data_IF_712680318877
#
_entry.id   IF_712680318877
#
_cell.length_a   1.000
_cell.length_b   1.000
_cell.length_c   1.000
_cell.angle_alpha   90.00
_cell.angle_beta   90.00
_cell.angle_gamma   90.00
#
_symmetry.space_group_name_H-M   'P 1'
#
loop_
_entity.id
_entity.type
_entity.pdbx_description
1 polymer ?
#
# COMPACT_ATOMS: atom_id res chain seq x y z
N UNK A 1 22.10 4.09 -4.39
CA UNK A 1 20.89 3.14 -5.50
C UNK A 1 21.73 2.81 -6.62
N UNK A 2 21.61 2.06 -7.61
CA UNK A 2 22.06 1.85 -8.96
C UNK A 2 21.54 2.76 -9.38
N UNK A 3 22.19 3.29 -10.58
CA UNK A 3 21.69 4.19 -11.57
C UNK A 3 20.38 3.71 -11.97
N UNK A 4 20.06 2.57 -12.61
CA UNK A 4 18.37 1.69 -13.23
C UNK A 4 17.64 2.00 -12.15
N UNK A 5 18.09 1.86 -10.80
CA UNK A 5 16.73 1.98 -9.61
C UNK A 5 16.37 3.30 -9.57
N UNK A 6 17.51 4.31 -9.82
CA UNK A 6 17.10 5.73 -9.40
C UNK A 6 16.30 6.46 -10.55
N UNK A 7 16.96 5.55 -11.76
CA UNK A 7 16.08 5.80 -13.19
C UNK A 7 14.49 5.37 -12.85
N UNK A 8 14.22 4.30 -12.39
CA UNK A 8 12.98 3.60 -12.35
C UNK A 8 12.04 4.69 -11.05
N UNK A 9 12.50 4.63 -9.97
CA UNK A 9 12.16 5.51 -9.41
C UNK A 9 11.58 6.84 -9.87
N UNK A 10 12.37 7.71 -10.59
CA UNK A 10 11.96 8.78 -11.28
C UNK A 10 10.14 8.79 -12.47
N UNK A 11 10.70 7.47 -12.81
CA UNK A 11 9.55 7.10 -13.79
C UNK A 11 8.11 6.82 -12.78
N UNK A 12 8.63 5.72 -11.65
CA UNK A 12 7.48 5.66 -11.00
C UNK A 12 6.85 6.56 -10.30
N UNK A 13 7.64 7.91 -9.58
CA UNK A 13 7.03 8.94 -9.00
C UNK A 13 6.19 9.90 -9.84
N UNK A 14 6.94 10.38 -10.94
CA UNK A 14 5.95 10.77 -11.82
C UNK A 14 4.58 10.34 -12.37
N UNK A 15 4.70 8.92 -12.51
CA UNK A 15 3.25 8.16 -12.85
C UNK A 15 2.17 8.54 -11.22
N UNK A 16 2.58 8.34 -10.55
CA UNK A 16 1.98 7.97 -9.13
C UNK A 16 1.83 9.79 -8.89
N UNK A 17 2.59 11.06 -8.99
CA UNK A 17 2.51 12.40 -9.39
C UNK A 17 1.07 12.62 -10.08
N UNK A 18 0.92 12.30 -11.43
CA UNK A 18 0.21 12.48 -12.83
C UNK A 18 -1.31 11.37 -12.21
N UNK A 19 -1.35 10.68 -11.44
CA UNK A 19 -2.52 9.82 -11.04
C UNK A 19 -2.58 10.47 -10.30
N UNK A 20 -2.41 11.47 -9.01
CA UNK A 20 -2.63 12.45 -8.02
C UNK A 20 -2.88 11.34 -6.59
N UNK A 21 -1.75 10.31 -6.71
CA UNK A 21 -2.18 9.34 -5.82
C UNK A 21 -1.05 10.10 -4.73
N UNK A 22 0.21 10.53 -4.83
CA UNK A 22 0.91 11.70 -4.23
C UNK A 22 1.09 12.77 -4.50
N UNK A 23 1.67 13.65 -3.64
CA UNK A 23 2.30 15.31 -3.97
C UNK A 23 3.29 15.34 -3.24
N UNK A 24 3.57 16.76 -3.64
CA UNK A 24 5.03 17.47 -3.08
C UNK A 24 4.52 18.02 -1.86
N UNK A 25 5.39 17.72 -0.40
CA UNK A 25 5.22 17.70 0.59
C UNK A 25 6.47 19.03 1.11
N UNK A 26 5.89 19.42 2.41
CA UNK A 26 6.64 20.19 3.21
C UNK A 26 7.02 19.92 4.18
N UNK A 27 6.51 18.36 4.90
CA UNK A 27 5.93 17.69 5.75
C UNK A 27 7.40 17.47 6.99
N UNK A 28 7.18 18.04 8.33
CA UNK A 28 8.33 17.98 8.95
C UNK A 28 8.26 16.23 9.39
N UNK A 29 7.85 15.22 9.14
CA UNK A 29 8.12 13.89 8.77
C UNK A 29 8.22 13.41 7.79
N UNK A 30 9.32 12.59 7.56
CA UNK A 30 9.97 11.43 6.62
C UNK A 30 10.22 10.32 6.97
N UNK A 31 10.00 9.72 6.12
CA UNK A 31 10.43 7.65 6.17
C UNK A 31 10.90 7.57 5.36
N UNK A 32 12.13 6.52 5.22
CA UNK A 32 12.91 5.88 4.71
C UNK A 32 11.94 5.09 3.16
N UNK A 33 12.58 5.04 2.67
CA UNK A 33 12.19 4.26 1.14
C UNK A 33 13.21 3.47 0.56
N UNK A 34 13.11 2.54 -0.09
CA UNK A 34 13.80 1.32 -0.69
C UNK A 34 13.01 0.35 -1.76
N UNK A 35 14.19 -0.10 -2.75
CA UNK A 35 12.96 -1.12 -3.59
C UNK A 35 13.82 -2.21 -2.92
N UNK A 36 12.53 -3.57 -2.82
CA UNK A 36 12.80 -5.03 -3.12
C UNK A 36 12.75 -5.30 -4.22
N UNK A 37 13.83 -6.44 -4.47
CA UNK A 37 13.75 -6.85 -5.58
C UNK A 37 13.58 -8.75 -4.92
N UNK A 38 12.74 -9.19 -4.53
CA UNK A 38 12.43 -10.83 -4.66
C UNK A 38 12.03 -11.38 -5.36
N UNK A 39 12.00 -13.02 -5.23
CA UNK A 39 11.34 -13.76 -6.34
C UNK A 39 9.77 -13.18 -6.94
N UNK A 40 9.57 -12.83 -6.45
CA UNK A 40 7.86 -11.68 -6.69
C UNK A 40 7.68 -10.70 -7.80
N UNK A 41 9.00 -10.38 -7.24
CA UNK A 41 9.49 -9.06 -8.23
C UNK A 41 10.28 -8.88 -9.29
N UNK A 42 10.80 -10.26 -9.72
CA UNK A 42 11.72 -10.64 -10.35
C UNK A 42 10.85 -11.03 -11.26
N UNK A 43 9.50 -11.94 -10.92
CA UNK A 43 8.37 -12.65 -11.82
C UNK A 43 7.53 -11.60 -12.46
N UNK A 44 7.45 -10.57 -11.67
CA UNK A 44 6.79 -9.30 -12.27
C UNK A 44 7.37 -8.16 -12.91
N UNK A 45 8.79 -8.45 -13.09
CA UNK A 45 9.80 -7.77 -13.82
C UNK A 45 9.91 -6.09 -13.51
N UNK A 46 8.92 -6.06 -12.03
CA UNK A 46 9.41 -4.60 -11.39
C UNK A 46 9.91 -4.06 -10.00
N UNK A 47 10.71 -3.96 -9.40
CA UNK A 47 11.16 -3.71 -7.96
C UNK A 47 10.12 -3.24 -7.41
N UNK A 48 9.64 -3.30 -5.94
CA UNK A 48 8.37 -2.80 -5.21
C UNK A 48 9.41 -1.60 -4.59
N UNK A 49 8.33 -0.30 -4.36
CA UNK A 49 8.93 -0.03 -3.89
C UNK A 49 8.12 0.38 -1.80
N UNK A 50 8.71 0.13 -0.97
CA UNK A 50 8.38 -0.05 0.10
C UNK A 50 8.81 1.20 0.90
N UNK A 51 7.77 1.56 1.43
CA UNK A 51 7.86 2.84 2.42
C UNK A 51 8.32 2.28 4.02
N UNK A 52 9.32 2.45 5.06
CA UNK A 52 9.82 1.75 6.25
C UNK A 52 8.34 2.64 7.29
N UNK A 53 6.75 2.72 7.17
CA UNK A 53 6.66 2.75 8.22
C UNK A 53 6.66 2.69 9.79
N UNK A 54 7.75 1.85 10.51
CA UNK A 54 8.01 1.68 11.84
C UNK A 54 7.42 2.63 12.46
N UNK A 55 8.65 3.83 12.49
CA UNK A 55 8.87 4.69 13.18
C UNK A 55 7.75 5.90 13.05
N UNK A 56 6.57 6.09 12.54
CA UNK A 56 5.44 6.39 12.24
C UNK A 56 4.50 5.75 12.95
N UNK A 57 4.23 4.25 12.47
CA UNK A 57 3.55 3.62 13.08
C UNK A 57 3.55 4.06 14.96
N UNK A 58 4.68 3.90 15.34
CA UNK A 58 4.93 3.69 17.01
C UNK A 58 4.13 5.27 17.31
N UNK A 59 4.37 6.04 16.56
CA UNK A 59 3.39 7.46 16.86
C UNK A 59 1.99 7.16 16.54
N UNK A 60 1.87 6.88 15.82
CA UNK A 60 -0.22 6.41 15.69
C UNK A 60 -0.50 6.00 16.77
N UNK A 61 -1.89 6.54 17.37
CA UNK A 61 -2.89 5.70 17.83
C UNK A 61 -3.43 4.24 17.61
N UNK A 62 -3.40 3.62 18.00
CA UNK A 62 -4.13 1.93 17.24
C UNK A 62 -5.69 2.48 17.59
N UNK A 63 -5.97 2.36 15.74
CA UNK A 63 -7.32 1.75 16.13
C UNK A 63 -7.66 0.43 16.09
N UNK A 64 -8.90 -0.25 16.84
CA UNK A 64 -9.17 -1.58 16.31
C UNK A 64 -10.62 -1.60 15.81
N UNK A 65 -10.43 -2.26 14.53
CA UNK A 65 -11.46 -2.50 13.32
C UNK A 65 -11.91 -4.03 13.48
N UNK A 66 -12.92 -4.46 13.90
CA UNK A 66 -13.33 -6.06 14.56
C UNK A 66 -13.34 -6.36 13.11
N UNK A 67 -12.33 -6.95 12.67
CA UNK A 67 -12.17 -8.37 11.42
C UNK A 67 -12.90 -9.28 12.00
N UNK A 68 -13.85 -9.89 11.12
CA UNK A 68 -14.49 -10.96 11.60
C UNK A 68 -13.65 -12.54 11.33
N UNK A 69 -14.26 -13.38 12.39
CA UNK A 69 -13.46 -14.70 12.19
C UNK A 69 -13.34 -15.76 11.15
N UNK A 70 -12.86 -16.19 10.99
CA UNK A 70 -12.49 -16.96 9.75
C UNK A 70 -13.49 -18.09 10.02
N UNK A 71 -13.62 -18.80 11.34
CA UNK A 71 -14.76 -19.43 11.40
C UNK A 71 -15.94 -18.90 11.23
N UNK A 72 -16.45 -17.88 11.31
CA UNK A 72 -18.13 -16.81 11.45
C UNK A 72 -18.11 -16.61 9.85
N UNK A 73 -16.95 -16.56 9.54
CA UNK A 73 -17.08 -15.97 8.14
C UNK A 73 -17.76 -17.44 7.08
N UNK A 74 -17.02 -18.63 7.39
CA UNK A 74 -17.69 -19.94 6.80
C UNK A 74 -18.46 -20.28 7.18
N UNK A 75 -19.30 -19.64 8.76
CA UNK A 75 -20.96 -19.98 8.65
C UNK A 75 -22.04 -19.61 7.99
N UNK A 76 -21.40 -18.33 8.04
CA UNK A 76 -22.44 -17.47 6.93
C UNK A 76 -22.74 -17.92 5.74
N UNK A 77 -21.65 -18.74 5.24
CA UNK A 77 -21.91 -19.01 3.93
C UNK A 77 -22.12 -20.50 3.62
N UNK A 78 -22.43 -21.44 5.20
CA UNK A 78 -22.61 -23.02 4.80
C UNK A 78 -24.06 -23.07 3.89
N UNK A 79 -25.30 -21.98 4.10
CA UNK A 79 -26.18 -22.49 3.37
C UNK A 79 -25.67 -22.06 1.64
N UNK A 80 -25.04 -21.69 1.29
CA UNK A 80 -24.38 -20.26 -0.14
C UNK A 80 -24.45 -22.01 -1.41
N UNK A 81 -24.79 -22.07 -2.19
CA UNK A 81 -24.39 -22.81 -3.09
C UNK A 81 -23.46 -22.42 -4.31
N UNK A 82 -23.52 -20.90 -4.95
CA UNK A 82 -22.50 -20.57 -5.62
C UNK A 82 -22.05 -19.43 -5.05
N UNK A 83 -20.30 -19.33 -4.92
CA UNK A 83 -19.86 -18.07 -4.81
C UNK A 83 -18.98 -17.63 -5.55
N UNK A 84 -18.66 -16.50 -5.97
CA UNK A 84 -18.36 -15.24 -6.29
C UNK A 84 -16.89 -14.68 -5.00
N UNK A 85 -15.98 -14.30 -5.65
CA UNK A 85 -15.01 -13.21 -5.15
C UNK A 85 -14.72 -12.36 -5.79
N UNK A 86 -14.57 -11.22 -5.39
CA UNK A 86 -14.13 -9.66 -5.90
C UNK A 86 -12.38 -9.11 -4.88
N UNK A 87 -11.95 -9.08 -5.65
CA UNK A 87 -10.77 -8.49 -5.13
C UNK A 87 -10.01 -6.83 -5.96
N UNK A 88 -10.14 -6.09 -5.06
CA UNK A 88 -10.10 -4.71 -4.99
C UNK A 88 -8.51 -4.48 -5.41
N UNK A 89 -7.88 -4.47 -7.23
CA UNK A 89 -6.21 -4.34 -7.33
C UNK A 89 -5.98 -2.83 -6.71
N UNK A 90 -4.85 -3.08 -5.72
CA UNK A 90 -4.51 -1.58 -5.10
C UNK A 90 -5.61 -1.15 -4.28
N UNK A 91 -6.53 -1.54 -3.58
CA UNK A 91 -7.70 -1.22 -2.70
C UNK A 91 -6.75 0.06 -2.06
N UNK A 92 -5.52 -0.20 -1.31
CA UNK A 92 -5.18 1.25 -0.42
C UNK A 92 -4.44 2.47 -1.32
N UNK A 93 -4.52 2.42 -2.66
CA UNK A 93 -4.23 3.71 -3.74
C UNK A 93 -5.40 4.29 -3.54
N UNK A 94 -6.76 3.46 -3.71
CA UNK A 94 -7.97 4.14 -3.92
C UNK A 94 -8.74 4.06 -3.05
N UNK A 95 -8.45 3.90 -1.83
CA UNK A 95 -8.74 4.86 -0.57
C UNK A 95 -7.80 5.96 -0.22
N UNK A 96 -8.52 6.99 -0.16
CA UNK A 96 -7.52 8.25 0.01
C UNK A 96 -7.23 8.94 1.61
N UNK A 97 -6.10 9.44 1.67
CA UNK A 97 -6.29 9.94 3.59
C UNK A 97 -7.20 11.08 3.91
N UNK A 98 -7.71 11.37 4.46
CA UNK A 98 -7.63 12.70 4.91
C UNK A 98 -7.27 13.90 4.93
N UNK A 99 -7.43 14.80 4.25
CA UNK A 99 -6.81 16.06 3.53
C UNK A 99 -5.97 16.61 4.91
N UNK A 100 -6.54 16.54 6.57
CA UNK A 100 -6.17 16.94 7.48
C UNK A 100 -4.64 16.24 7.59
N UNK A 101 -4.83 15.37 7.58
CA UNK A 101 -3.66 14.10 8.11
C UNK A 101 -2.40 14.35 7.05
N UNK A 102 -2.56 14.82 5.64
CA UNK A 102 -1.94 14.78 4.20
C UNK A 102 -0.27 15.00 4.90
N UNK A 103 -0.25 16.30 6.10
CA UNK A 103 0.67 17.10 6.29
C UNK A 103 1.91 16.43 6.95
#
# INVERSE_FOLDING_TARGET
>A
MSHELVNHCQKEIKDLLSKGLIRKSKSPWSCATFYVNKASEIERGAPRLVINYKPLNQALQWIRYPIPNKKDLLAYLHSAKIFSKFDMKSGFWQIQINPSNRY
#
